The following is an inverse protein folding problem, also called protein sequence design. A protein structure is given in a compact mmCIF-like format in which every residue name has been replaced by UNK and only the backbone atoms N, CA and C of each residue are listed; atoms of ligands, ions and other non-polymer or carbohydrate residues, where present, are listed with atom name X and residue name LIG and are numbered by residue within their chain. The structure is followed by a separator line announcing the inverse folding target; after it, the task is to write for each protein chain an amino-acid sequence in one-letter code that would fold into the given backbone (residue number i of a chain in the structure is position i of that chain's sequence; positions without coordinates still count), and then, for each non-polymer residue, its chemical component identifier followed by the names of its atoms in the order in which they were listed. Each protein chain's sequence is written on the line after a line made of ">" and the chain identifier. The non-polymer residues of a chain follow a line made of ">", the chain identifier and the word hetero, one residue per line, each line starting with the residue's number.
data_IF_607530152950
#
_entry.id   IF_607530152950
#
_cell.length_a   1.000
_cell.length_b   1.000
_cell.length_c   1.000
_cell.angle_alpha   90.00
_cell.angle_beta   90.00
_cell.angle_gamma   90.00
#
_symmetry.space_group_name_H-M   'P 1'
#
loop_
_entity.id
_entity.type
_entity.pdbx_description
1 polymer ?
#
# COMPACT_ATOMS: atom_id res chain seq x y z
N UNK A 1 7.03 -20.80 11.34
CA UNK A 1 6.57 -19.91 11.09
C UNK A 1 5.96 -19.44 9.48
N UNK A 2 4.35 -19.34 9.27
CA UNK A 2 4.50 -19.20 7.91
C UNK A 2 4.69 -17.57 7.34
N UNK A 3 5.18 -18.05 6.05
CA UNK A 3 5.90 -16.53 5.55
C UNK A 3 4.43 -16.29 5.55
N UNK A 4 3.97 -14.56 5.25
CA UNK A 4 2.61 -14.21 4.95
C UNK A 4 3.03 -13.86 3.22
N UNK A 5 2.73 -14.16 2.31
CA UNK A 5 3.35 -13.85 1.02
C UNK A 5 3.31 -12.68 0.66
N UNK A 6 4.06 -11.94 0.24
CA UNK A 6 4.50 -10.53 -0.17
C UNK A 6 3.34 -9.86 -0.84
N UNK A 7 2.64 -10.46 -2.43
CA UNK A 7 1.80 -10.46 -1.98
C UNK A 7 0.27 -9.81 -1.54
N UNK A 8 -0.06 -10.88 -0.33
CA UNK A 8 -0.71 -10.23 0.61
C UNK A 8 -0.96 -9.19 1.28
N UNK A 9 0.48 -9.14 1.58
CA UNK A 9 0.86 -7.74 2.37
C UNK A 9 0.82 -6.38 0.95
N UNK A 10 1.33 -6.45 0.26
CA UNK A 10 0.49 -5.64 -0.77
C UNK A 10 -0.58 -5.34 -1.30
N UNK A 11 -1.28 -5.94 -1.22
CA UNK A 11 -3.30 -6.26 -1.71
C UNK A 11 -3.15 -5.33 -0.13
N UNK A 12 -3.17 -5.50 0.85
CA UNK A 12 -3.29 -5.22 2.32
C UNK A 12 -3.14 -3.49 2.28
N UNK A 13 -1.74 -3.05 1.53
CA UNK A 13 -1.27 -1.62 1.62
C UNK A 13 -2.38 -0.89 0.75
N UNK A 14 -2.62 -1.80 -0.53
CA UNK A 14 -3.24 -0.75 -1.49
C UNK A 14 -5.07 -0.85 -1.23
N UNK A 15 -5.01 -2.30 -0.32
CA UNK A 15 -6.50 -2.02 -0.32
C UNK A 15 -6.77 -0.84 1.54
N UNK A 16 -5.87 -0.68 1.72
CA UNK A 16 -5.65 0.66 2.86
C UNK A 16 -5.79 2.26 2.41
N UNK A 17 -5.45 1.94 1.48
CA UNK A 17 -4.90 3.24 0.19
C UNK A 17 -6.74 3.75 -0.08
N UNK A 18 -7.30 2.41 -0.76
CA UNK A 18 -8.30 2.71 -1.79
C UNK A 18 -9.30 2.95 -0.20
N UNK A 19 -9.59 2.04 0.51
CA UNK A 19 -10.50 2.21 1.59
C UNK A 19 -10.48 2.43 2.85
N UNK A 20 -9.11 2.83 3.50
CA UNK A 20 -9.16 3.68 4.62
C UNK A 20 -8.67 4.68 4.40
N UNK A 21 -8.27 5.21 3.01
CA UNK A 21 -7.80 6.47 3.14
C UNK A 21 -8.86 7.18 2.23
N UNK A 22 -9.65 6.38 1.24
CA UNK A 22 -10.19 7.34 0.28
C UNK A 22 -9.66 7.51 -0.90
N UNK A 23 -8.66 7.21 -1.38
CA UNK A 23 -7.69 7.17 -2.64
C UNK A 23 -8.62 6.93 -3.54
N UNK A 24 -7.88 7.29 -4.86
CA UNK A 24 -8.37 6.98 -6.21
C UNK A 24 -6.97 7.02 -6.79
N UNK A 25 -7.25 6.80 -8.62
CA UNK A 25 -5.80 7.02 -9.47
C UNK A 25 -5.47 8.07 -9.02
N UNK A 26 -4.17 8.52 -9.55
CA UNK A 26 -3.34 9.59 -9.50
C UNK A 26 -3.28 10.17 -8.18
N UNK A 27 -4.19 9.49 -6.49
CA UNK A 27 -3.66 10.33 -5.49
C UNK A 27 -2.88 9.15 -4.60
N UNK A 28 -2.69 10.08 -3.81
CA UNK A 28 -1.58 9.35 -2.82
C UNK A 28 -1.50 9.54 -1.27
N UNK A 29 -0.81 8.97 -0.62
CA UNK A 29 -0.62 9.51 0.78
C UNK A 29 0.73 9.42 1.05
N UNK A 30 1.58 10.76 2.20
CA UNK A 30 2.84 10.35 2.86
C UNK A 30 3.25 8.70 2.86
N UNK A 31 4.50 7.96 2.54
CA UNK A 31 5.00 6.79 2.98
C UNK A 31 5.12 6.70 4.09
N UNK A 32 5.40 7.84 5.12
CA UNK A 32 5.61 7.46 6.64
C UNK A 32 4.09 7.61 7.24
N UNK A 33 2.94 8.46 6.74
CA UNK A 33 1.68 8.05 7.54
C UNK A 33 1.15 6.75 6.98
N UNK A 34 1.52 5.78 5.75
CA UNK A 34 1.48 4.77 5.77
C UNK A 34 2.36 3.38 6.60
N UNK A 35 3.50 4.22 7.22
CA UNK A 35 4.30 3.30 7.69
C UNK A 35 4.32 3.57 9.57
N UNK A 36 3.38 4.61 9.54
CA UNK A 36 2.83 4.70 11.23
C UNK A 36 0.89 3.83 11.29
N UNK A 37 0.27 3.84 10.20
CA UNK A 37 -0.96 2.68 10.21
C UNK A 37 -0.28 1.38 10.13
N UNK A 38 0.35 0.91 9.85
CA UNK A 38 0.79 -0.15 9.27
C UNK A 38 1.41 -1.04 10.53
N UNK A 39 2.46 -0.03 11.03
CA UNK A 39 2.83 -0.13 12.62
C UNK A 39 1.80 -0.10 13.56
N UNK A 40 0.99 0.69 13.88
CA UNK A 40 -0.07 0.98 14.74
C UNK A 40 -1.04 0.11 14.57
N UNK A 41 -1.80 -0.11 13.26
CA UNK A 41 -3.14 -0.83 13.12
C UNK A 41 -2.80 -2.28 13.47
N UNK A 42 -1.66 -2.96 13.09
CA UNK A 42 -1.11 -4.49 12.68
C UNK A 42 -0.43 -5.05 13.48
N UNK A 43 0.58 -4.40 14.26
CA UNK A 43 1.74 -4.73 15.08
C UNK A 43 2.49 -5.01 14.12
N UNK A 44 2.76 -5.07 13.21
CA UNK A 44 3.74 -5.78 12.03
C UNK A 44 4.83 -5.19 12.26
N UNK A 45 6.28 -5.79 11.17
CA UNK A 45 7.43 -5.43 11.46
C UNK A 45 7.41 -4.58 10.25
N UNK A 46 8.16 -3.32 10.41
CA UNK A 46 8.87 -2.14 9.14
C UNK A 46 8.86 -3.00 7.77
N UNK A 47 9.59 -4.32 7.78
CA UNK A 47 10.65 -5.04 6.89
C UNK A 47 9.54 -5.53 5.58
N UNK A 48 8.32 -5.69 6.58
CA UNK A 48 7.00 -7.15 5.71
C UNK A 48 6.37 -5.35 4.59
N UNK A 49 6.53 -4.17 5.25
CA UNK A 49 5.98 -3.26 4.77
C UNK A 49 6.73 -2.56 3.29
N UNK A 50 8.38 -2.39 3.69
CA UNK A 50 8.75 -2.10 2.13
C UNK A 50 8.80 -3.42 1.81
N UNK A 51 9.05 -4.84 1.52
CA UNK A 51 8.45 -5.75 0.49
C UNK A 51 7.68 -5.73 -0.02
N UNK A 52 6.23 -5.49 1.14
CA UNK A 52 5.34 -5.00 0.26
C UNK A 52 4.45 -3.88 -0.80
N UNK A 53 5.48 -3.09 -0.57
CA UNK A 53 5.36 -1.66 -1.44
C UNK A 53 6.22 -2.14 -2.47
N UNK A 54 7.77 -2.68 -2.32
CA UNK A 54 8.50 -2.77 -3.68
C UNK A 54 7.74 -4.02 -4.15
N UNK A 55 6.88 -4.81 -4.23
CA UNK A 55 5.84 -6.14 -4.64
C UNK A 55 4.59 -4.98 -5.19
N UNK A 56 3.90 -4.33 -4.85
CA UNK A 56 3.61 -3.26 -5.31
C UNK A 56 3.79 -2.28 -6.49
N UNK A 57 5.07 -1.88 -6.20
CA UNK A 57 5.58 -1.16 -7.18
C UNK A 57 6.06 -2.10 -8.70
N UNK A 58 6.65 -3.14 -8.40
CA UNK A 58 6.44 -4.35 -9.29
C UNK A 58 5.81 -4.67 -10.48
N UNK A 59 4.17 -4.49 -9.71
CA UNK A 59 3.16 -4.83 -10.19
C UNK A 59 2.50 -3.82 -10.84
N UNK A 60 3.25 -2.50 -11.09
CA UNK A 60 2.56 -1.20 -10.98
C UNK A 60 1.32 -0.76 -10.10
N UNK A 61 1.13 -1.11 -9.11
CA UNK A 61 -0.35 -0.98 -8.15
C UNK A 61 -0.10 0.59 -7.38
N UNK A 62 1.22 0.88 -7.52
CA UNK A 62 1.35 2.01 -6.88
C UNK A 62 3.01 2.74 -7.56
N UNK A 63 2.94 4.03 -7.43
CA UNK A 63 4.15 4.85 -7.74
C UNK A 63 4.82 5.12 -6.42
N UNK A 64 6.09 5.33 -6.36
CA UNK A 64 6.68 5.89 -5.70
C UNK A 64 7.32 7.35 -6.42
N UNK A 65 7.23 8.34 -5.71
CA UNK A 65 7.24 9.80 -6.23
C UNK A 65 8.49 10.01 -5.34
N UNK A 66 9.49 11.04 -5.88
CA UNK A 66 10.69 11.78 -5.14
C UNK A 66 10.10 12.45 -3.77
N UNK A 67 8.82 12.75 -3.57
CA UNK A 67 8.33 13.74 -2.56
C UNK A 67 7.59 12.45 -1.16
N UNK A 68 8.68 11.36 -1.37
CA UNK A 68 8.15 10.34 -0.36
C UNK A 68 7.01 9.92 -0.57
N UNK A 69 6.02 10.48 -1.28
CA UNK A 69 4.86 10.04 -1.54
C UNK A 69 4.37 8.19 -2.30
N UNK A 70 3.23 7.51 -2.06
CA UNK A 70 3.21 6.65 -2.80
C UNK A 70 1.31 7.30 -3.25
N UNK A 71 1.48 7.09 -4.63
CA UNK A 71 0.33 7.10 -5.39
C UNK A 71 -0.31 5.85 -6.04
N UNK A 72 -1.77 5.54 -6.20
CA UNK A 72 -2.26 4.33 -6.47
C UNK A 72 -1.93 4.94 -8.29
N UNK A 73 -2.10 3.54 -8.53
CA UNK A 73 -1.76 4.04 -10.34
C UNK A 73 -3.47 3.64 -10.52
N UNK A 74 -4.04 3.31 -11.44
CA UNK A 74 -5.31 2.61 -12.57
C UNK A 74 -5.22 1.66 -11.67
N UNK A 75 -4.24 0.24 -12.11
CA UNK A 75 -4.62 -1.12 -11.79
C UNK A 75 -4.95 -0.87 -10.15
N UNK A 76 -3.47 -0.65 -9.47
CA UNK A 76 -3.69 -0.34 -7.69
C UNK A 76 -5.17 0.18 -7.11
N UNK A 77 -5.75 1.18 -8.08
CA UNK A 77 -7.04 1.87 -7.35
C UNK A 77 -8.14 0.18 -8.01
N UNK A 78 -7.94 -0.54 -9.11
CA UNK A 78 -8.82 -1.33 -9.25
C UNK A 78 -8.24 -2.88 -8.18
N UNK A 79 -7.44 -2.75 -8.10
CA UNK A 79 -6.90 -4.13 -7.08
C UNK A 79 -7.23 -4.17 -5.82
N UNK A 80 -7.34 -2.65 -4.77
CA UNK A 80 -7.96 -2.25 -3.58
C UNK A 80 -9.27 -2.16 -3.58
N UNK A 81 -9.87 -2.28 -5.08
CA UNK A 81 -11.37 -2.43 -4.77
C UNK A 81 -12.04 -1.34 -4.75
N UNK A 82 -13.50 -1.45 -5.01
CA UNK A 82 -14.29 -0.38 -4.98
C UNK A 82 -14.54 0.78 -3.91
N UNK A 83 -14.48 1.94 -3.25
CA UNK A 83 -14.48 2.61 -2.60
C UNK A 83 -16.18 2.42 -1.98
N UNK A 84 -16.06 2.16 -0.98
CA UNK A 84 -17.35 1.48 0.23
C UNK A 84 -18.13 3.18 0.22
#
# INVERSE_FOLDING_TARGET
>A
MSQVPVESIALHIVRHLVRGLGKSEGQGAPIQSLRHWWTRSLGQRSDDFERGLDYAGQCRWIERSSDEMIRLTRQGSERGGPLR
#
